data_IF_638515756339
#
_entry.id   IF_638515756339
#
_cell.length_a   1.000
_cell.length_b   1.000
_cell.length_c   1.000
_cell.angle_alpha   90.00
_cell.angle_beta   90.00
_cell.angle_gamma   90.00
#
_symmetry.space_group_name_H-M   'P 1'
#
loop_
_entity.id
_entity.type
_entity.pdbx_description
1 polymer ?
#
# COMPACT_ATOMS: atom_id res chain seq x y z
N UNK A 1 5.67 56.52 -6.19
CA UNK A 1 5.62 56.04 -7.39
C UNK A 1 6.88 55.39 -7.47
N UNK A 2 6.77 53.99 -6.91
CA UNK A 2 6.12 52.68 -7.08
C UNK A 2 6.37 51.48 -6.53
N UNK A 3 5.30 50.92 -5.95
CA UNK A 3 5.07 49.98 -5.14
C UNK A 3 5.76 48.72 -6.05
N UNK A 4 6.59 48.14 -6.01
CA UNK A 4 7.08 46.72 -6.85
C UNK A 4 8.07 45.64 -5.66
N UNK A 5 8.38 46.09 -4.84
CA UNK A 5 9.39 45.28 -4.09
C UNK A 5 8.56 43.95 -2.85
N UNK A 6 7.05 43.94 -3.03
CA UNK A 6 6.53 43.35 -2.30
C UNK A 6 5.98 42.04 -3.32
N UNK A 7 7.41 41.65 -4.31
CA UNK A 7 6.79 40.50 -5.09
C UNK A 7 6.76 39.02 -3.66
N UNK A 8 5.95 39.24 -2.68
CA UNK A 8 5.65 38.37 -2.09
C UNK A 8 6.71 36.60 -3.21
N UNK A 9 7.19 36.43 -2.58
CA UNK A 9 7.43 34.31 -2.67
C UNK A 9 6.38 34.13 -2.09
N UNK A 10 5.58 33.81 -2.34
CA UNK A 10 4.43 32.94 -2.17
C UNK A 10 4.49 31.91 -2.32
N UNK A 11 4.29 31.05 -0.65
CA UNK A 11 4.57 29.64 -1.07
C UNK A 11 4.12 28.61 -1.90
N UNK A 12 4.39 28.35 -2.82
CA UNK A 12 3.90 27.37 -3.58
C UNK A 12 2.89 26.60 -2.66
N UNK A 13 1.58 26.97 -2.65
CA UNK A 13 0.94 26.15 -1.97
C UNK A 13 0.63 24.59 -2.81
N UNK A 14 1.57 23.55 -2.28
CA UNK A 14 1.53 22.43 -2.45
C UNK A 14 -0.58 21.85 -3.25
N UNK A 15 -0.31 21.39 -3.80
CA UNK A 15 -1.55 21.24 -4.61
C UNK A 15 -1.74 19.69 -3.67
N UNK A 16 -2.93 19.79 -2.59
CA UNK A 16 -3.33 18.05 -2.42
C UNK A 16 -3.58 16.85 -2.88
N UNK A 17 -2.32 16.51 -3.44
CA UNK A 17 -1.92 15.14 -3.66
C UNK A 17 -2.85 14.27 -3.28
N UNK A 18 -3.74 14.17 -3.70
CA UNK A 18 -4.51 12.71 -3.65
C UNK A 18 -4.05 11.46 -2.69
N UNK A 19 -3.50 11.26 -2.00
CA UNK A 19 -2.44 10.26 -1.19
C UNK A 19 -3.09 9.59 -1.36
N UNK A 20 -2.63 7.65 -2.59
CA UNK A 20 -3.70 6.97 -2.37
C UNK A 20 -3.74 6.44 -0.44
N UNK A 21 -2.90 7.03 0.00
CA UNK A 21 -2.19 6.49 1.67
C UNK A 21 -3.98 6.12 2.53
N UNK A 22 -4.59 6.71 2.19
CA UNK A 22 -5.89 6.38 3.19
C UNK A 22 -6.40 5.03 2.61
N UNK A 23 -6.37 4.48 1.03
CA UNK A 23 -7.24 3.60 0.59
C UNK A 23 -5.97 2.60 0.80
N UNK A 24 -4.36 2.71 1.06
CA UNK A 24 -3.38 1.61 1.15
C UNK A 24 -4.17 1.21 2.68
N UNK A 25 -3.89 2.15 3.35
CA UNK A 25 -4.21 1.59 4.65
C UNK A 25 -5.67 1.20 5.02
N UNK A 26 -6.64 1.42 4.40
CA UNK A 26 -8.08 0.43 4.52
C UNK A 26 -7.47 -0.55 3.87
N UNK A 27 -7.28 -0.81 2.71
CA UNK A 27 -7.01 -2.16 2.51
C UNK A 27 -6.65 -3.31 3.33
N UNK A 28 -5.10 -2.64 3.84
CA UNK A 28 -4.17 -3.39 4.58
C UNK A 28 -4.71 -3.54 5.99
N UNK A 29 -5.07 -2.80 6.49
CA UNK A 29 -6.60 -3.11 7.50
C UNK A 29 -7.32 -4.23 7.34
N UNK A 30 -8.20 -4.19 6.00
CA UNK A 30 -9.11 -5.15 5.93
C UNK A 30 -8.03 -6.45 5.58
N UNK A 31 -7.15 -6.67 5.14
CA UNK A 31 -6.32 -7.93 5.10
C UNK A 31 -6.19 -8.48 6.39
N UNK A 32 -5.73 -7.17 7.50
CA UNK A 32 -4.88 -7.97 8.71
C UNK A 32 -6.03 -8.61 9.19
N UNK A 33 -7.64 -7.75 9.04
CA UNK A 33 -9.14 -8.40 9.67
C UNK A 33 -9.32 -9.86 9.01
N UNK A 34 -9.50 -9.85 7.65
CA UNK A 34 -9.79 -11.02 6.74
C UNK A 34 -8.39 -12.17 7.55
N UNK A 35 -7.11 -11.93 7.47
CA UNK A 35 -6.34 -12.85 8.07
C UNK A 35 -6.41 -13.44 9.27
N UNK A 36 -6.55 -12.43 10.36
CA UNK A 36 -7.02 -12.83 12.02
C UNK A 36 -8.21 -13.69 11.84
N UNK A 37 -9.51 -12.99 11.30
CA UNK A 37 -10.53 -13.89 10.95
C UNK A 37 -10.46 -15.55 10.80
N UNK A 38 -9.43 -15.89 9.55
CA UNK A 38 -9.33 -16.89 9.24
C UNK A 38 -8.06 -17.51 9.97
N UNK A 39 -7.51 -16.99 10.90
CA UNK A 39 -6.78 -17.73 12.00
C UNK A 39 -7.68 -18.17 13.26
N UNK A 40 -9.00 -17.28 13.52
CA UNK A 40 -10.27 -17.51 14.38
C UNK A 40 -11.27 -18.53 14.13
N UNK A 41 -11.11 -18.74 13.02
CA UNK A 41 -12.21 -19.74 12.57
C UNK A 41 -11.80 -21.47 11.87
N UNK A 42 -10.30 -20.86 11.58
CA UNK A 42 -9.73 -22.04 11.44
C UNK A 42 -8.29 -22.67 12.35
N UNK A 43 -7.98 -21.94 13.15
CA UNK A 43 -7.07 -22.28 13.72
C UNK A 43 -5.65 -22.28 13.25
N UNK A 44 -4.84 -23.00 13.16
CA UNK A 44 -3.44 -23.26 12.72
C UNK A 44 -3.53 -22.97 11.12
N UNK A 45 -4.84 -23.41 10.50
CA UNK A 45 -4.51 -23.57 9.29
C UNK A 45 -4.54 -22.11 8.53
N UNK A 46 -5.70 -21.00 9.40
CA UNK A 46 -5.79 -19.85 9.12
C UNK A 46 -4.39 -19.58 8.86
N UNK A 47 -3.04 -19.47 10.10
CA UNK A 47 -1.67 -18.80 9.90
C UNK A 47 -1.23 -19.50 8.43
N UNK A 48 -1.38 -20.31 8.21
CA UNK A 48 -0.68 -20.83 7.06
C UNK A 48 -1.27 -20.64 5.90
N UNK A 49 -2.27 -20.07 5.36
CA UNK A 49 -3.04 -19.61 3.71
C UNK A 49 -2.56 -18.75 3.62
N UNK A 50 -1.88 -17.68 3.97
CA UNK A 50 -1.26 -16.60 3.11
C UNK A 50 -0.16 -17.17 2.83
N UNK A 51 0.78 -17.71 3.42
CA UNK A 51 2.02 -18.63 3.14
C UNK A 51 2.04 -19.28 1.63
N UNK A 52 0.90 -20.14 2.35
CA UNK A 52 0.87 -21.17 1.41
C UNK A 52 0.52 -20.76 -0.34
N UNK A 53 -0.84 -19.41 -0.07
CA UNK A 53 -1.12 -18.81 -1.48
C UNK A 53 -0.04 -18.06 -1.85
N UNK A 54 1.04 -17.51 -1.31
CA UNK A 54 2.38 -16.85 -1.74
C UNK A 54 3.50 -17.56 -2.53
N UNK A 55 2.93 -19.09 -2.03
CA UNK A 55 4.01 -20.12 -2.80
C UNK A 55 3.99 -19.94 -4.56
N UNK A 56 2.93 -20.11 -4.83
CA UNK A 56 3.08 -20.28 -5.86
C UNK A 56 2.93 -18.65 -6.81
N UNK A 57 2.50 -18.00 -5.70
CA UNK A 57 3.35 -16.25 -6.76
C UNK A 57 4.25 -16.67 -6.67
N UNK A 58 5.43 -16.70 -5.51
CA UNK A 58 6.22 -16.34 -5.82
C UNK A 58 7.18 -17.09 -6.79
N UNK A 59 6.82 -18.48 -7.03
CA UNK A 59 7.47 -19.02 -8.03
C UNK A 59 7.64 -18.91 -9.33
N UNK A 60 6.15 -18.21 -9.83
CA UNK A 60 5.56 -17.44 -10.80
C UNK A 60 6.69 -15.96 -11.05
N UNK A 61 6.60 -15.24 -10.13
CA UNK A 61 7.44 -14.30 -10.08
C UNK A 61 9.32 -14.64 -10.54
N UNK A 62 9.86 -15.91 -9.82
CA UNK A 62 10.97 -16.24 -10.29
C UNK A 62 10.76 -16.88 -11.83
N UNK A 63 9.91 -17.37 -12.28
CA UNK A 63 10.17 -17.71 -13.55
C UNK A 63 10.46 -16.59 -14.69
N UNK A 64 9.55 -15.56 -14.14
CA UNK A 64 9.51 -13.97 -14.58
C UNK A 64 10.88 -13.09 -14.53
N UNK A 65 11.79 -13.22 -13.70
CA UNK A 65 12.58 -12.80 -13.34
C UNK A 65 13.58 -13.34 -14.21
N UNK A 66 13.76 -14.81 -13.93
CA UNK A 66 14.54 -15.64 -14.62
C UNK A 66 14.72 -15.78 -16.24
N UNK A 67 13.49 -15.01 -16.59
CA UNK A 67 13.55 -15.04 -18.21
C UNK A 67 14.40 -13.84 -18.99
N UNK A 68 15.30 -13.27 -18.75
CA UNK A 68 16.33 -12.06 -19.12
C UNK A 68 16.03 -11.38 -19.69
#
# INVERSE_FOLDING_TARGET
MTATDAMATTPAKEAPKKSPDGMILFITLLALAAWGASVFFFGIPGLYIPALAMVPVMYVILILISRG
#
